data_IF_447448947370
#
_entry.id   IF_447448947370
#
_cell.length_a   1.000
_cell.length_b   1.000
_cell.length_c   1.000
_cell.angle_alpha   90.00
_cell.angle_beta   90.00
_cell.angle_gamma   90.00
#
_symmetry.space_group_name_H-M   'P 1'
#
loop_
_entity.id
_entity.type
_entity.pdbx_description
1 polymer ?
#
# COMPACT_ATOMS: atom_id res chain seq x y z
N UNK A 1 44.13 -21.53 33.81
CA UNK A 1 43.14 -21.05 34.57
C UNK A 1 43.34 -19.35 33.81
N UNK A 2 41.65 -18.56 33.28
CA UNK A 2 41.40 -17.47 32.86
C UNK A 2 40.80 -17.54 31.56
N UNK A 3 39.44 -18.12 31.90
CA UNK A 3 38.76 -16.16 31.80
C UNK A 3 38.26 -16.00 30.34
N UNK A 4 37.80 -15.79 29.61
CA UNK A 4 35.89 -15.45 29.61
C UNK A 4 35.51 -14.70 29.34
N UNK A 5 34.45 -14.88 27.56
CA UNK A 5 33.12 -14.41 27.77
C UNK A 5 32.78 -14.94 26.12
N UNK A 6 31.91 -15.59 26.48
CA UNK A 6 30.98 -16.14 25.74
C UNK A 6 29.69 -14.74 25.71
N UNK A 7 30.04 -14.40 24.75
CA UNK A 7 29.07 -12.61 24.29
C UNK A 7 27.43 -13.85 23.28
N UNK A 8 27.01 -14.01 24.66
CA UNK A 8 25.29 -14.21 23.97
C UNK A 8 24.80 -12.69 23.69
N UNK A 9 25.06 -12.59 22.34
CA UNK A 9 24.21 -11.19 21.68
C UNK A 9 22.49 -11.75 21.90
N UNK A 10 22.14 -11.62 23.13
CA UNK A 10 20.20 -11.41 23.10
C UNK A 10 19.91 -10.79 22.23
N UNK A 11 19.66 -11.71 21.51
CA UNK A 11 18.71 -10.95 20.21
C UNK A 11 17.59 -10.46 20.71
N UNK A 12 17.74 -9.27 20.70
CA UNK A 12 16.08 -8.07 21.26
C UNK A 12 15.83 -9.08 20.06
N UNK A 13 14.36 -9.53 20.57
CA UNK A 13 13.16 -9.18 19.73
C UNK A 13 12.30 -8.45 19.82
N UNK A 14 12.06 -7.39 18.99
CA UNK A 14 11.06 -6.13 18.94
C UNK A 14 10.39 -6.76 18.23
N UNK A 15 9.22 -6.90 19.71
CA UNK A 15 8.08 -6.88 19.35
C UNK A 15 7.70 -5.73 18.71
N UNK A 16 7.49 -6.42 17.65
CA UNK A 16 6.79 -5.04 16.38
C UNK A 16 5.54 -5.37 16.96
N UNK A 17 5.02 -4.41 17.58
CA UNK A 17 3.70 -3.74 18.05
C UNK A 17 2.67 -4.44 16.57
N UNK A 18 1.93 -5.59 17.25
CA UNK A 18 1.40 -5.96 16.31
C UNK A 18 -0.07 -5.28 16.50
N UNK A 19 0.27 -4.06 15.39
CA UNK A 19 -0.81 -3.03 15.46
C UNK A 19 -2.37 -4.00 15.09
N UNK A 20 -3.13 -3.53 15.63
CA UNK A 20 -4.47 -4.31 16.02
C UNK A 20 -5.23 -4.05 14.19
N UNK A 21 -4.44 -4.29 13.11
CA UNK A 21 -4.93 -4.55 12.18
C UNK A 21 -5.45 -6.09 11.90
N UNK A 22 -7.13 -5.05 12.23
CA UNK A 22 -7.85 -6.90 12.39
C UNK A 22 -7.79 -7.46 10.80
N UNK A 23 -7.53 -8.61 11.23
CA UNK A 23 -7.22 -9.25 10.03
C UNK A 23 -7.44 -9.28 8.66
N UNK A 24 -6.74 -10.58 7.80
CA UNK A 24 -7.25 -9.89 6.45
C UNK A 24 -8.85 -9.46 5.98
N UNK A 25 -9.69 -9.84 6.78
CA UNK A 25 -11.10 -9.52 6.57
C UNK A 25 -11.39 -7.62 6.87
N UNK A 26 -10.31 -6.81 8.32
CA UNK A 26 -10.28 -5.34 7.82
C UNK A 26 -10.29 -4.80 6.50
N UNK A 27 -9.29 -5.49 5.47
CA UNK A 27 -9.30 -5.09 4.35
C UNK A 27 -10.38 -4.55 3.46
N UNK A 28 -11.89 -5.63 3.87
CA UNK A 28 -13.72 -5.48 3.19
C UNK A 28 -13.90 -4.38 3.79
N UNK A 29 -13.34 -3.56 4.57
CA UNK A 29 -14.02 -2.72 5.24
C UNK A 29 -13.67 -0.78 5.16
N UNK A 30 -12.31 -1.03 4.35
CA UNK A 30 -11.48 -0.06 3.93
C UNK A 30 -12.44 0.34 2.57
N UNK A 31 -12.40 2.08 2.26
CA UNK A 31 -12.78 2.67 1.50
C UNK A 31 -11.75 2.10 0.25
N UNK A 32 -12.67 1.69 -1.15
CA UNK A 32 -12.25 1.24 -2.30
C UNK A 32 -11.23 2.25 -2.98
N UNK A 33 -11.03 4.14 -2.76
CA UNK A 33 -10.03 4.63 -2.99
C UNK A 33 -8.62 4.66 -2.19
N UNK A 34 -9.01 3.65 -1.24
CA UNK A 34 -7.78 3.85 0.20
C UNK A 34 -6.88 1.97 -0.26
N UNK A 35 -7.57 1.36 -0.65
CA UNK A 35 -7.36 0.13 -1.09
C UNK A 35 -5.62 0.36 -1.61
N UNK A 36 -5.00 -0.75 -1.17
CA UNK A 36 -3.22 -0.73 -1.67
C UNK A 36 -3.64 -2.63 -2.05
N UNK A 37 -2.53 -2.59 -2.77
CA UNK A 37 -2.54 -3.83 -3.50
C UNK A 37 -2.27 -5.33 -2.06
N UNK A 38 -1.63 -4.42 -1.40
CA UNK A 38 -1.52 -5.82 -0.17
C UNK A 38 -3.28 -5.98 0.49
N UNK A 39 -4.00 -5.05 0.39
CA UNK A 39 -5.53 -5.26 1.15
C UNK A 39 -6.25 -5.80 -0.06
N UNK A 40 -6.05 -6.08 -1.31
CA UNK A 40 -6.30 -6.67 -2.27
C UNK A 40 -5.89 -8.43 -2.02
N UNK A 41 -4.78 -8.62 -1.68
CA UNK A 41 -4.04 -9.83 -1.23
C UNK A 41 -4.89 -10.67 -0.12
N UNK A 42 -5.49 -9.61 0.85
CA UNK A 42 -5.86 -10.40 2.15
C UNK A 42 -7.21 -10.32 1.55
N UNK A 43 -8.06 -9.68 0.83
CA UNK A 43 -9.55 -10.17 0.42
C UNK A 43 -9.38 -11.03 -0.45
N UNK A 44 -8.69 -11.46 -1.16
CA UNK A 44 -8.37 -12.61 -2.43
C UNK A 44 -8.33 -13.85 -0.96
N UNK A 45 -7.60 -13.66 -0.03
CA UNK A 45 -7.09 -14.83 0.89
C UNK A 45 -8.27 -15.25 1.85
N UNK A 46 -9.51 -14.31 1.63
CA UNK A 46 -10.54 -14.44 2.74
C UNK A 46 -11.51 -15.18 1.90
N UNK A 47 -11.62 -14.24 0.34
CA UNK A 47 -12.29 -14.79 -0.79
C UNK A 47 -12.25 -16.71 -0.80
N UNK A 48 -11.02 -16.48 -0.96
CA UNK A 48 -10.41 -17.69 -1.20
C UNK A 48 -10.74 -18.78 -0.31
N UNK A 49 -10.65 -18.50 1.33
CA UNK A 49 -11.28 -19.88 2.11
C UNK A 49 -12.55 -19.79 2.24
N UNK A 50 -13.22 -18.98 1.75
CA UNK A 50 -15.19 -18.71 1.92
C UNK A 50 -15.54 -19.38 0.90
N UNK A 51 -14.56 -19.66 -0.56
CA UNK A 51 -15.23 -20.31 -1.71
C UNK A 51 -14.73 -21.80 -1.39
N UNK A 52 -13.71 -22.45 -0.78
CA UNK A 52 -13.57 -24.08 0.10
C UNK A 52 -14.72 -23.92 0.42
N UNK A 53 -14.94 -23.51 1.51
CA UNK A 53 -15.89 -23.78 2.82
C UNK A 53 -17.62 -23.48 2.13
N UNK A 54 -18.17 -23.85 0.88
CA UNK A 54 -18.95 -23.46 -0.24
C UNK A 54 -18.95 -25.16 -0.40
N UNK A 55 -19.83 -25.89 0.25
CA UNK A 55 -20.72 -27.10 -0.08
C UNK A 55 -21.09 -27.42 -1.51
N UNK A 56 -20.33 -27.96 -2.26
CA UNK A 56 -21.09 -28.39 -3.47
C UNK A 56 -21.83 -29.69 -3.52
N UNK A 57 -22.79 -29.52 -3.80
CA UNK A 57 -23.73 -30.69 -4.00
C UNK A 57 -23.25 -31.58 -5.33
N UNK A 58 -23.50 -32.73 -5.33
CA UNK A 58 -22.59 -33.68 -6.13
C UNK A 58 -22.87 -33.44 -7.76
N UNK A 59 -23.53 -32.38 -8.51
CA UNK A 59 -23.69 -31.74 -9.44
C UNK A 59 -23.12 -30.75 -9.85
N UNK A 60 -22.20 -29.92 -8.57
CA UNK A 60 -21.34 -28.40 -9.06
C UNK A 60 -20.19 -28.17 -8.89
N UNK A 61 -19.20 -29.12 -9.08
CA UNK A 61 -17.95 -29.47 -8.85
C UNK A 61 -17.37 -27.78 -10.12
N UNK A 62 -17.53 -28.54 -11.20
CA UNK A 62 -17.33 -27.55 -12.66
C UNK A 62 -18.03 -26.21 -12.73
N UNK A 63 -18.89 -25.74 -12.17
CA UNK A 63 -19.48 -24.23 -11.85
C UNK A 63 -18.80 -23.60 -10.83
N UNK A 64 -18.75 -24.38 -9.46
CA UNK A 64 -17.74 -23.55 -8.54
C UNK A 64 -16.39 -23.25 -9.47
N UNK A 65 -15.44 -24.29 -9.37
CA UNK A 65 -14.54 -23.78 -10.56
C UNK A 65 -14.62 -22.64 -11.26
N UNK A 66 -15.63 -22.65 -12.00
CA UNK A 66 -15.96 -21.68 -12.88
C UNK A 66 -16.02 -20.36 -12.56
N UNK A 67 -16.41 -20.28 -10.99
CA UNK A 67 -16.99 -19.21 -10.38
C UNK A 67 -15.50 -18.90 -9.40
N UNK A 68 -14.84 -19.24 -9.26
CA UNK A 68 -13.39 -19.29 -8.28
C UNK A 68 -12.49 -18.61 -9.59
N UNK A 69 -12.83 -19.10 -10.68
CA UNK A 69 -11.70 -18.41 -12.11
C UNK A 69 -12.19 -16.92 -12.37
N UNK A 70 -13.69 -16.67 -12.52
CA UNK A 70 -14.07 -15.51 -12.56
C UNK A 70 -13.80 -14.55 -11.41
N UNK A 71 -13.63 -14.83 -10.47
CA UNK A 71 -13.60 -14.11 -9.14
C UNK A 71 -12.30 -13.68 -8.85
N UNK A 72 -11.11 -15.10 -9.16
CA UNK A 72 -9.42 -14.13 -9.26
C UNK A 72 -9.26 -13.44 -10.80
N UNK A 73 -10.57 -13.47 -11.68
CA UNK A 73 -10.03 -12.64 -12.80
C UNK A 73 -10.12 -11.20 -12.44
N UNK A 74 -11.52 -11.87 -11.41
CA UNK A 74 -11.73 -9.48 -11.52
C UNK A 74 -11.12 -9.31 -10.41
N UNK A 75 -10.48 -9.84 -8.90
CA UNK A 75 -9.46 -9.58 -8.25
C UNK A 75 -8.08 -9.22 -8.57
N UNK A 76 -7.67 -9.71 -9.67
CA UNK A 76 -6.80 -9.45 -10.47
C UNK A 76 -6.51 -7.90 -11.47
N UNK A 77 -8.14 -7.84 -12.03
CA UNK A 77 -8.34 -6.54 -12.55
C UNK A 77 -8.79 -5.31 -11.25
N UNK A 78 -8.92 -5.88 -10.12
CA UNK A 78 -8.79 -4.52 -8.79
C UNK A 78 -7.64 -4.66 -8.54
N UNK A 79 -6.78 -5.69 -8.28
CA UNK A 79 -5.11 -5.37 -8.16
C UNK A 79 -4.56 -4.11 -9.00
N UNK A 80 -4.79 -4.57 -10.68
CA UNK A 80 -4.24 -3.70 -11.51
C UNK A 80 -4.43 -2.35 -11.29
N UNK A 81 -5.94 -1.75 -11.10
CA UNK A 81 -6.13 -0.73 -10.76
C UNK A 81 -5.91 0.05 -9.46
N UNK A 82 -5.78 -0.18 -8.57
CA UNK A 82 -5.12 0.11 -7.31
C UNK A 82 -3.81 0.54 -7.39
N UNK A 83 -2.94 -0.54 -8.26
CA UNK A 83 -1.44 -0.50 -8.18
C UNK A 83 -1.23 0.39 -9.30
N UNK A 84 -1.85 0.38 -10.37
CA UNK A 84 -1.71 2.07 -11.05
C UNK A 84 -2.24 3.26 -10.75
N UNK A 85 -3.12 3.50 -9.83
CA UNK A 85 -3.44 4.20 -9.11
C UNK A 85 -2.77 4.57 -8.23
N UNK A 86 -2.13 4.52 -7.32
CA UNK A 86 -1.00 4.46 -6.72
C UNK A 86 0.37 4.96 -7.46
N UNK A 87 1.16 4.68 -8.27
CA UNK A 87 1.61 5.37 -9.24
C UNK A 87 1.76 6.17 -9.37
N UNK A 88 0.27 6.92 -10.21
CA UNK A 88 -0.13 7.86 -10.63
C UNK A 88 -0.57 8.72 -9.78
N UNK A 89 -0.59 8.43 -8.18
CA UNK A 89 -0.91 9.62 -7.37
C UNK A 89 0.51 9.91 -7.43
N UNK A 90 1.57 9.07 -6.88
CA UNK A 90 2.80 9.43 -6.42
C UNK A 90 3.86 10.30 -7.36
N UNK A 91 3.60 9.94 -9.17
CA UNK A 91 3.99 10.54 -9.82
C UNK A 91 3.39 12.03 -9.56
N UNK A 92 2.18 12.29 -9.93
CA UNK A 92 1.93 13.82 -9.58
C UNK A 92 1.54 14.70 -8.02
N UNK A 93 2.19 13.75 -7.19
CA UNK A 93 2.69 14.22 -5.45
C UNK A 93 4.39 14.94 -5.96
N UNK A 94 5.29 14.36 -6.72
CA UNK A 94 6.70 14.42 -6.95
C UNK A 94 6.49 15.26 -7.73
N UNK A 95 5.65 15.19 -8.71
CA UNK A 95 5.69 16.66 -10.04
C UNK A 95 5.30 17.84 -9.39
N UNK A 96 4.28 17.83 -8.34
CA UNK A 96 3.53 18.72 -7.38
C UNK A 96 4.73 19.90 -6.55
N UNK A 97 5.12 18.26 -6.01
CA UNK A 97 6.54 18.82 -4.92
C UNK A 97 8.00 19.59 -5.57
N UNK A 98 8.04 19.20 -6.82
CA UNK A 98 9.09 19.98 -7.58
C UNK A 98 8.65 20.85 -8.57
N UNK A 99 7.38 21.40 -8.86
CA UNK A 99 6.96 22.82 -8.96
C UNK A 99 6.26 23.46 -8.04
N UNK A 100 6.44 23.68 -6.75
CA UNK A 100 6.03 24.28 -5.67
C UNK A 100 7.71 24.69 -5.23
N UNK A 101 8.62 23.75 -5.22
CA UNK A 101 10.13 24.09 -5.12
C UNK A 101 10.96 25.05 -6.47
N UNK A 102 10.76 24.97 -7.49
CA UNK A 102 10.75 25.97 -8.63
C UNK A 102 10.04 26.93 -8.46
N UNK A 103 8.78 27.72 -8.25
CA UNK A 103 8.10 28.54 -7.57
C UNK A 103 8.71 29.23 -6.46
N UNK A 104 9.03 28.28 -5.37
CA UNK A 104 9.84 29.08 -4.16
C UNK A 104 10.76 30.08 -4.47
N UNK A 105 11.56 29.17 -5.27
CA UNK A 105 13.26 29.66 -5.90
C UNK A 105 13.08 30.72 -6.76
N UNK A 106 11.86 30.94 -7.70
CA UNK A 106 11.52 31.82 -8.63
C UNK A 106 10.77 33.08 -7.86
N UNK A 107 10.32 33.80 -7.02
CA UNK A 107 9.55 34.02 -5.65
C UNK A 107 10.82 34.15 -4.88
N UNK A 108 11.90 33.84 -4.56
CA UNK A 108 12.79 34.25 -3.75
C UNK A 108 14.23 34.98 -5.06
N UNK A 109 13.95 34.76 -5.83
CA UNK A 109 14.82 35.15 -6.79
C UNK A 109 14.45 36.73 -7.41
N UNK A 110 13.17 36.59 -7.83
CA UNK A 110 12.01 37.72 -7.96
C UNK A 110 12.50 39.01 -6.54
N UNK A 111 12.23 38.38 -5.34
CA UNK A 111 12.67 39.32 -4.35
C UNK A 111 14.25 39.89 -4.25
N UNK A 112 15.18 39.13 -4.30
CA UNK A 112 16.48 39.64 -4.33
C UNK A 112 16.80 40.80 -5.76
N UNK A 113 15.95 40.28 -6.69
CA UNK A 113 15.81 41.03 -7.80
C UNK A 113 15.35 42.28 -7.98
N UNK A 114 14.65 42.85 -6.83
CA UNK A 114 13.92 44.19 -6.43
C UNK A 114 14.82 44.89 -6.73
N UNK A 115 14.68 46.20 -7.51
CA UNK A 115 16.29 47.03 -7.84
C UNK A 115 15.95 48.50 -6.36
N UNK A 116 16.80 48.30 -5.39
CA UNK A 116 16.85 49.19 -4.72
C UNK A 116 16.93 50.65 -5.34
N UNK A 117 15.56 51.07 -5.44
CA UNK A 117 15.15 52.25 -5.92
C UNK A 117 15.67 53.29 -5.05
N UNK A 118 16.72 53.71 -4.74
CA UNK A 118 17.17 54.75 -3.98
C UNK A 118 16.52 56.04 -4.38
N UNK A 119 15.98 56.54 -3.22
CA UNK A 119 15.47 57.77 -3.20
C UNK A 119 16.61 58.73 -2.72
N UNK A 120 16.68 60.22 -2.82
CA UNK A 120 17.06 60.72 -2.92
C UNK A 120 18.32 61.11 -3.16
#
# INVERSE_FOLDING_TARGET
MERGRDGEEELEEEDEDEEEDGGPESALEKSPFQLTAADVYDISSVVGRDLLQLRAGPQLPAARARLQFRIVRVLEMLEALVSESSVAEEQLRRERDSLRRELEQLRAAARGSAPQVGAG
#
